data_IF_584291430580
#
_entry.id   IF_584291430580
#
_cell.length_a   1.000
_cell.length_b   1.000
_cell.length_c   1.000
_cell.angle_alpha   90.00
_cell.angle_beta   90.00
_cell.angle_gamma   90.00
#
_symmetry.space_group_name_H-M   'P 1'
#
loop_
_entity.id
_entity.type
_entity.pdbx_description
1 polymer ?
#
# COMPACT_ATOMS: atom_id res chain seq x y z
N UNK A 1 -18.19 -3.62 -30.69
CA UNK A 1 -18.27 -4.15 -30.05
C UNK A 1 -17.67 -3.62 -28.46
N UNK A 2 -18.07 -3.07 -27.25
CA UNK A 2 -17.65 -2.95 -25.98
C UNK A 2 -17.05 -4.37 -25.65
N UNK A 3 -15.44 -4.69 -25.53
CA UNK A 3 -14.59 -5.66 -24.90
C UNK A 3 -14.88 -5.46 -23.58
N UNK A 4 -15.55 -6.49 -23.11
CA UNK A 4 -15.75 -6.71 -21.70
C UNK A 4 -14.41 -6.53 -21.15
N UNK A 5 -14.25 -5.76 -20.04
CA UNK A 5 -12.90 -5.27 -19.45
C UNK A 5 -12.79 -6.57 -18.41
N UNK A 6 -12.04 -7.27 -18.18
CA UNK A 6 -11.54 -8.08 -17.06
C UNK A 6 -11.16 -7.30 -16.41
N UNK A 7 -11.30 -7.82 -14.64
CA UNK A 7 -10.93 -7.19 -13.43
C UNK A 7 -9.95 -7.64 -13.07
N UNK A 8 -9.33 -7.10 -12.29
CA UNK A 8 -7.65 -7.18 -11.42
C UNK A 8 -7.87 -7.37 -10.26
N UNK A 9 -7.80 -7.89 -8.88
CA UNK A 9 -8.16 -7.31 -7.99
C UNK A 9 -6.61 -7.15 -7.38
N UNK A 10 -6.07 -5.78 -6.96
CA UNK A 10 -4.66 -5.48 -6.57
C UNK A 10 -4.65 -5.36 -5.20
N UNK A 11 -4.62 -6.88 -4.23
CA UNK A 11 -3.82 -6.46 -2.79
C UNK A 11 -2.83 -5.80 -2.29
N UNK A 12 -2.55 -4.63 -1.47
CA UNK A 12 -1.69 -3.85 -1.58
C UNK A 12 -1.26 -3.43 0.21
N UNK A 13 -0.14 -3.59 0.38
CA UNK A 13 -0.10 -2.58 2.06
C UNK A 13 1.25 -1.55 1.42
N UNK A 14 1.26 -0.49 1.80
CA UNK A 14 2.16 0.80 1.45
C UNK A 14 3.46 0.44 2.36
N UNK A 15 4.01 -1.13 3.15
CA UNK A 15 5.31 -1.04 3.52
C UNK A 15 5.71 -2.28 2.20
N UNK A 16 5.11 -2.72 1.64
CA UNK A 16 5.68 -3.49 0.71
C UNK A 16 6.34 -2.80 -0.56
N UNK A 17 7.82 -2.51 -0.75
CA UNK A 17 8.27 -2.11 -1.98
C UNK A 17 8.06 -2.86 -3.43
N UNK A 18 7.54 -4.27 -3.07
CA UNK A 18 6.80 -4.76 -4.68
C UNK A 18 5.84 -3.99 -4.95
N UNK A 19 4.86 -3.90 -3.62
CA UNK A 19 3.58 -3.17 -3.97
C UNK A 19 3.23 -2.44 -4.54
N UNK A 20 4.20 -1.42 -4.25
CA UNK A 20 4.58 -0.18 -4.78
C UNK A 20 4.70 -0.29 -6.26
N UNK A 21 6.05 -1.41 -6.78
CA UNK A 21 6.30 -1.11 -8.21
C UNK A 21 4.86 -1.66 -8.79
N UNK A 22 4.68 -2.88 -7.99
CA UNK A 22 2.97 -3.44 -9.14
C UNK A 22 2.06 -2.15 -8.69
N UNK A 23 1.74 -1.30 -7.89
CA UNK A 23 0.80 -0.23 -8.06
C UNK A 23 0.98 0.50 -9.06
N UNK A 24 2.10 1.32 -9.21
CA UNK A 24 2.44 1.93 -10.60
C UNK A 24 2.34 1.52 -11.60
N UNK A 25 2.62 0.36 -11.73
CA UNK A 25 3.10 -0.30 -13.22
C UNK A 25 1.05 -0.86 -13.58
N UNK A 26 0.27 -1.50 -12.78
CA UNK A 26 -1.15 -1.42 -13.02
C UNK A 26 -1.73 -0.32 -13.00
N UNK A 27 -1.62 0.49 -12.72
CA UNK A 27 -2.05 1.55 -13.27
C UNK A 27 -1.85 2.52 -14.84
N UNK A 28 -0.66 2.04 -14.95
CA UNK A 28 -0.17 2.35 -16.35
C UNK A 28 -0.72 1.45 -17.34
N UNK A 29 -0.57 -0.06 -16.84
CA UNK A 29 -1.06 -1.09 -17.60
C UNK A 29 -3.01 -0.62 -17.94
N UNK A 30 -3.50 -0.08 -16.93
CA UNK A 30 -4.96 0.13 -16.96
C UNK A 30 -5.56 0.69 -18.10
N UNK A 31 -4.12 2.03 -18.13
CA UNK A 31 -4.57 2.36 -19.27
C UNK A 31 -4.24 2.39 -21.01
N UNK A 32 -3.80 1.00 -21.05
CA UNK A 32 -3.33 0.68 -22.60
C UNK A 32 -3.99 -1.07 -22.70
N UNK A 33 -4.29 -1.47 -21.54
CA UNK A 33 -5.15 -2.85 -21.52
C UNK A 33 -6.78 -2.41 -21.51
N UNK A 34 -7.40 -3.66 -21.75
CA UNK A 34 -8.85 -3.89 -21.30
C UNK A 34 -9.08 -4.69 -20.27
N UNK A 35 -8.34 -3.66 -19.26
CA UNK A 35 -9.00 -4.10 -17.16
C UNK A 35 -9.15 -3.28 -16.68
N UNK A 36 -9.73 -3.49 -15.96
CA UNK A 36 -9.83 -2.68 -14.76
C UNK A 36 -9.15 -2.92 -13.40
N UNK A 37 -8.56 -2.44 -12.83
CA UNK A 37 -7.23 -2.40 -11.40
C UNK A 37 -8.03 -2.15 -10.38
N UNK A 38 -8.66 -3.18 -9.45
CA UNK A 38 -9.83 -2.66 -8.60
C UNK A 38 -8.32 -2.89 -7.28
N UNK A 39 -8.26 -1.85 -6.49
CA UNK A 39 -7.68 -1.20 -5.57
C UNK A 39 -7.92 -1.70 -4.17
N UNK A 40 -7.33 -2.61 -3.85
CA UNK A 40 -7.73 -3.28 -2.28
C UNK A 40 -6.35 -3.32 -0.83
N UNK A 41 -6.23 -2.03 -0.06
CA UNK A 41 -5.52 -1.84 1.05
C UNK A 41 -5.70 -2.74 1.61
N UNK A 42 -5.25 -3.66 2.30
CA UNK A 42 -4.79 -4.94 2.75
C UNK A 42 -3.78 -4.96 4.19
N UNK A 43 -3.83 -5.89 4.91
CA UNK A 43 -2.37 -6.01 6.06
C UNK A 43 -1.31 -7.12 5.78
N UNK A 44 -0.44 -6.68 5.26
CA UNK A 44 0.56 -7.64 4.70
C UNK A 44 1.37 -8.16 6.06
N UNK A 45 1.55 -7.51 7.11
CA UNK A 45 1.64 -7.94 8.84
C UNK A 45 0.93 -9.29 9.07
N UNK A 46 -0.41 -9.20 8.61
CA UNK A 46 -1.30 -10.07 9.13
C UNK A 46 -1.55 -11.47 8.03
N UNK A 47 -1.11 -11.33 7.36
CA UNK A 47 -0.92 -12.40 5.79
C UNK A 47 0.21 -13.45 6.50
N UNK A 48 1.61 -12.82 7.11
CA UNK A 48 2.42 -13.16 7.28
C UNK A 48 2.68 -13.83 8.77
N UNK A 49 1.64 -12.90 9.43
CA UNK A 49 1.11 -13.74 10.95
C UNK A 49 0.70 -14.95 10.48
N UNK A 50 -0.57 -15.30 9.94
CA UNK A 50 -1.61 -16.23 9.41
C UNK A 50 -1.10 -17.30 8.78
N UNK A 51 0.07 -16.99 7.60
CA UNK A 51 0.28 -17.79 6.73
C UNK A 51 1.80 -18.85 7.80
N UNK A 52 2.42 -17.47 8.86
CA UNK A 52 3.22 -18.42 9.42
C UNK A 52 4.81 -17.79 8.35
N UNK A 53 5.07 -17.32 7.84
CA UNK A 53 5.33 -16.41 6.48
C UNK A 53 6.33 -15.61 7.56
N UNK A 54 7.74 -15.45 7.14
CA UNK A 54 8.46 -14.38 7.83
C UNK A 54 8.88 -13.14 6.56
N UNK A 55 8.73 -11.69 7.32
CA UNK A 55 9.34 -10.72 5.83
C UNK A 55 10.35 -11.23 5.41
N UNK A 56 10.74 -11.72 3.87
CA UNK A 56 12.16 -12.11 3.65
C UNK A 56 13.33 -10.71 3.43
N UNK A 57 13.11 -9.41 3.78
CA UNK A 57 13.95 -8.86 4.83
C UNK A 57 14.82 -8.86 6.13
N UNK A 58 13.90 -9.75 6.42
CA UNK A 58 14.53 -10.27 7.99
C UNK A 58 15.82 -10.81 7.66
N UNK A 59 16.42 -11.70 6.42
CA UNK A 59 17.38 -12.41 5.90
C UNK A 59 18.37 -11.30 5.51
N UNK A 60 19.65 -10.58 5.70
CA UNK A 60 20.11 -9.63 5.51
C UNK A 60 20.79 -10.10 4.00
N UNK A 61 21.04 -11.48 3.94
CA UNK A 61 21.49 -11.29 2.15
C UNK A 61 19.97 -11.47 1.02
N UNK A 62 19.45 -11.63 1.96
CA UNK A 62 17.66 -11.77 1.15
C UNK A 62 17.35 -10.19 0.90
N UNK A 63 17.46 -9.12 1.69
CA UNK A 63 17.27 -8.34 1.90
C UNK A 63 18.55 -7.36 0.93
N UNK A 64 19.74 -7.30 0.76
CA UNK A 64 20.84 -7.25 -0.25
C UNK A 64 20.47 -7.19 -1.45
N UNK A 65 19.84 -8.54 -1.58
CA UNK A 65 19.04 -8.56 -2.84
C UNK A 65 18.24 -7.92 -3.18
N UNK A 66 17.11 -7.80 -2.92
CA UNK A 66 15.75 -7.16 -2.49
C UNK A 66 16.26 -5.88 -2.97
N UNK A 67 17.07 -5.31 -2.44
CA UNK A 67 17.24 -3.18 -2.80
C UNK A 67 18.03 -2.96 -4.20
N UNK A 68 19.13 -4.58 -4.47
CA UNK A 68 19.39 -4.25 -5.96
C UNK A 68 18.63 -4.52 -6.89
N UNK A 69 17.44 -5.06 -6.23
CA UNK A 69 16.49 -5.72 -7.65
C UNK A 69 15.87 -4.39 -7.81
N UNK A 70 15.48 -4.17 -6.93
CA UNK A 70 13.99 -2.64 -6.54
C UNK A 70 15.04 -1.93 -7.51
N UNK A 71 16.36 -1.70 -7.65
CA UNK A 71 17.38 -0.46 -8.23
C UNK A 71 17.04 -0.93 -9.65
N UNK A 72 16.92 -2.33 -10.41
CA UNK A 72 16.70 -2.64 -11.70
C UNK A 72 15.17 -2.34 -12.01
N UNK A 73 14.26 -2.77 -11.04
CA UNK A 73 13.26 -2.15 -11.53
C UNK A 73 12.48 -0.78 -11.52
N UNK A 74 13.40 0.26 -10.70
CA UNK A 74 13.62 1.31 -10.64
C UNK A 74 14.15 2.22 -12.13
N UNK A 75 15.02 1.25 -12.74
CA UNK A 75 15.53 1.91 -14.18
C UNK A 75 14.40 1.03 -15.15
N UNK A 76 13.66 0.16 -15.06
CA UNK A 76 13.09 -0.55 -15.92
C UNK A 76 12.01 0.21 -15.92
N UNK A 77 11.03 0.77 -14.51
CA UNK A 77 9.94 1.57 -14.85
C UNK A 77 10.23 2.58 -14.66
N UNK A 78 10.97 2.98 -14.41
CA UNK A 78 11.08 4.31 -14.25
C UNK A 78 10.81 4.89 -13.03
N UNK A 79 10.41 4.49 -12.20
CA UNK A 79 10.53 4.48 -11.05
C UNK A 79 11.77 4.79 -9.69
N UNK A 80 11.76 5.34 -8.75
CA UNK A 80 12.45 6.11 -7.55
C UNK A 80 12.50 5.75 -6.40
N UNK A 81 12.61 4.40 -5.96
CA UNK A 81 12.33 3.86 -4.14
C UNK A 81 13.19 3.79 -4.10
N UNK A 82 13.72 4.13 -3.21
CA UNK A 82 15.14 4.44 -2.10
C UNK A 82 15.06 3.72 -0.65
N UNK A 83 16.05 2.76 -0.43
CA UNK A 83 16.26 2.16 0.93
C UNK A 83 15.67 2.99 2.20
N UNK A 84 15.01 2.37 2.92
CA UNK A 84 15.06 3.12 3.98
C UNK A 84 16.06 2.97 4.95
N UNK A 85 16.47 4.12 5.57
CA UNK A 85 17.45 4.14 6.64
C UNK A 85 17.62 2.93 7.42
N UNK A 86 16.68 2.34 8.20
CA UNK A 86 15.95 1.87 8.63
C UNK A 86 15.46 1.33 8.99
N UNK A 87 14.67 0.10 8.48
CA UNK A 87 13.79 -1.01 7.62
C UNK A 87 12.97 -1.72 8.83
N UNK A 88 13.99 -2.25 9.29
CA UNK A 88 13.53 -3.65 10.84
C UNK A 88 13.53 -2.85 11.69
N UNK A 89 14.52 -1.58 12.33
CA UNK A 89 14.04 -0.87 13.52
C UNK A 89 13.22 0.13 13.73
N UNK A 90 13.17 0.76 12.43
CA UNK A 90 11.76 2.13 12.67
C UNK A 90 10.87 1.65 11.76
N UNK A 91 10.76 1.03 10.48
CA UNK A 91 9.70 0.94 9.68
C UNK A 91 8.80 0.29 10.12
N UNK A 92 9.51 -1.45 10.36
CA UNK A 92 8.14 -2.40 10.13
C UNK A 92 7.73 -1.69 11.81
N UNK A 93 8.37 -1.74 12.97
CA UNK A 93 7.55 -1.62 14.30
C UNK A 93 6.50 -0.61 14.47
N UNK A 94 6.85 0.50 13.48
CA UNK A 94 5.73 1.21 13.90
C UNK A 94 4.68 1.19 12.94
N UNK A 95 4.56 0.07 11.87
CA UNK A 95 3.08 -0.47 11.41
C UNK A 95 2.46 0.49 9.93
N UNK A 96 1.93 -0.17 9.46
CA UNK A 96 0.92 0.54 8.46
C UNK A 96 -0.47 0.90 8.61
N UNK A 97 -0.91 -0.05 9.92
CA UNK A 97 -2.39 0.20 10.13
C UNK A 97 -3.17 1.08 10.27
N UNK A 98 -2.51 2.51 10.91
CA UNK A 98 -3.38 3.87 10.65
C UNK A 98 -3.13 3.91 8.93
N UNK A 99 -2.39 4.00 8.44
CA UNK A 99 -2.37 4.40 7.22
C UNK A 99 -3.50 3.11 5.74
N UNK A 100 -3.28 2.22 6.55
CA UNK A 100 -4.51 1.02 5.69
C UNK A 100 -5.50 1.36 5.85
N UNK A 101 -6.08 1.54 7.42
CA UNK A 101 -7.43 2.11 7.79
C UNK A 101 -7.60 3.19 6.71
N UNK A 102 -6.66 4.33 7.14
CA UNK A 102 -7.30 5.49 6.24
C UNK A 102 -7.59 5.10 4.67
N UNK A 103 -6.72 4.62 4.11
CA UNK A 103 -6.67 3.97 2.39
C UNK A 103 -8.34 3.28 2.69
N UNK A 104 -8.09 2.16 3.78
CA UNK A 104 -10.00 1.95 3.06
C UNK A 104 -11.02 2.96 3.68
N UNK A 105 -11.26 4.17 4.54
CA UNK A 105 -11.54 5.25 4.37
C UNK A 105 -12.42 5.78 3.18
N UNK A 106 -11.00 5.91 2.41
CA UNK A 106 -11.26 6.60 1.32
C UNK A 106 -11.52 5.96 0.32
N UNK A 107 -11.29 4.72 -0.02
CA UNK A 107 -11.71 3.54 -1.05
C UNK A 107 -13.29 3.52 -1.16
N UNK A 108 -13.92 3.92 0.66
CA UNK A 108 -15.36 3.84 0.82
C UNK A 108 -16.19 4.58 0.45
N UNK A 109 -15.41 6.28 0.78
CA UNK A 109 -16.13 7.56 0.28
C UNK A 109 -15.69 8.64 -0.78
N UNK A 110 -14.78 8.24 -1.11
CA UNK A 110 -14.16 9.14 -2.16
C UNK A 110 -13.72 8.84 -3.58
N UNK A 111 -13.64 9.44 -4.41
CA UNK A 111 -13.27 8.51 -5.92
C UNK A 111 -12.07 8.18 -6.26
N UNK A 112 -11.84 7.24 -6.63
CA UNK A 112 -10.50 6.58 -6.28
C UNK A 112 -9.20 6.81 -7.38
N UNK A 113 -9.72 8.29 -7.56
CA UNK A 113 -8.59 8.68 -7.83
C UNK A 113 -7.99 9.37 -6.36
N UNK A 114 -8.40 10.08 -5.75
CA UNK A 114 -8.40 9.88 -4.24
C UNK A 114 -7.63 8.97 -3.04
N UNK A 115 -8.04 7.48 -3.50
CA UNK A 115 -6.98 6.88 -3.30
C UNK A 115 -5.86 6.57 -3.80
N UNK A 116 -5.94 6.69 -5.09
CA UNK A 116 -4.70 6.93 -6.30
C UNK A 116 -3.78 7.97 -5.24
N UNK A 117 -4.01 8.95 -5.26
CA UNK A 117 -3.28 10.04 -4.84
C UNK A 117 -2.82 9.33 -3.21
N UNK A 118 -3.86 9.03 -2.46
CA UNK A 118 -3.36 9.19 -1.51
C UNK A 118 -2.02 7.85 -1.14
N UNK A 119 -2.62 6.85 -1.81
CA UNK A 119 -1.80 5.47 -1.42
C UNK A 119 -0.56 5.71 -1.92
N UNK A 120 -0.09 6.44 -3.65
CA UNK A 120 0.96 7.02 -3.92
C UNK A 120 2.23 7.82 -2.54
N UNK A 121 1.47 8.85 -2.25
CA UNK A 121 2.00 9.58 -1.33
C UNK A 121 2.17 8.57 -0.10
N UNK A 122 1.99 7.90 0.62
CA UNK A 122 2.25 6.78 1.59
C UNK A 122 3.19 6.32 0.79
N UNK A 123 3.26 4.91 0.36
CA UNK A 123 4.55 5.01 -0.45
C UNK A 123 5.81 5.73 -0.80
N UNK A 124 5.16 7.05 -1.44
CA UNK A 124 6.47 7.63 -1.56
C UNK A 124 7.35 8.29 -0.04
N UNK A 125 6.26 8.40 1.10
CA UNK A 125 7.00 8.78 2.05
C UNK A 125 7.86 7.51 2.80
N UNK A 126 7.05 6.45 2.43
CA UNK A 126 8.58 4.77 3.07
C UNK A 126 9.26 4.71 2.16
N UNK A 127 9.06 4.58 0.50
CA UNK A 127 10.09 4.35 0.01
C UNK A 127 11.03 5.24 -1.03
N UNK A 128 10.63 6.97 -0.59
CA UNK A 128 11.18 7.56 -1.36
C UNK A 128 12.06 8.71 -0.76
N UNK A 129 11.07 9.36 0.36
CA UNK A 129 11.75 9.74 1.27
C UNK A 129 12.21 9.85 2.68
N UNK A 130 11.68 8.34 2.80
CA UNK A 130 12.22 8.23 4.83
C UNK A 130 11.89 8.26 5.70
N UNK A 131 10.54 8.56 5.24
CA UNK A 131 9.06 9.31 6.51
C UNK A 131 8.69 8.75 6.57
N UNK A 132 7.57 8.74 8.16
CA UNK A 132 7.07 7.91 9.00
C UNK A 132 5.19 7.81 8.57
N UNK A 133 4.76 7.04 8.63
CA UNK A 133 3.05 7.02 8.51
C UNK A 133 2.13 6.41 9.55
N UNK A 134 3.15 5.98 10.74
CA UNK A 134 2.00 5.32 11.91
C UNK A 134 1.32 6.16 12.74
N UNK A 135 1.55 7.70 12.57
CA UNK A 135 1.07 8.78 13.78
C UNK A 135 0.37 9.49 12.72
N UNK A 136 -0.76 10.04 13.65
CA UNK A 136 -2.15 10.66 12.90
C UNK A 136 -1.49 11.83 12.51
N UNK A 137 -0.60 12.71 12.56
CA UNK A 137 0.15 13.45 12.13
C UNK A 137 0.78 13.30 10.82
N UNK A 138 1.14 12.10 10.57
CA UNK A 138 1.79 12.10 9.57
C UNK A 138 0.66 11.41 8.41
N UNK A 139 -0.49 11.18 9.05
CA UNK A 139 -1.89 10.89 8.39
C UNK A 139 -2.49 12.25 7.73
N UNK A 140 -2.18 13.26 8.50
CA UNK A 140 -2.46 14.70 8.32
C UNK A 140 -1.65 15.21 6.96
N UNK A 141 -0.46 14.93 7.35
CA UNK A 141 0.67 15.40 6.36
C UNK A 141 0.18 14.80 5.03
N UNK A 142 0.23 13.52 4.86
CA UNK A 142 -0.78 12.61 3.79
C UNK A 142 -1.01 13.51 3.06
N UNK A 143 -2.45 13.66 3.88
CA UNK A 143 -4.06 14.47 3.64
C UNK A 143 -3.56 15.82 3.13
N UNK A 144 -3.10 16.53 3.55
CA UNK A 144 -2.57 17.48 3.26
C UNK A 144 -1.87 17.96 1.67
N UNK A 145 -0.88 17.25 1.78
CA UNK A 145 -0.16 16.88 0.57
C UNK A 145 -0.63 16.30 -0.57
N UNK A 146 -2.23 15.68 -0.92
CA UNK A 146 -2.95 15.27 -1.90
C UNK A 146 -3.96 16.33 -1.66
N UNK A 147 -4.18 17.27 -0.94
CA UNK A 147 -5.57 18.06 -1.16
C UNK A 147 -6.73 17.24 -0.84
N UNK A 148 -6.84 16.01 0.03
CA UNK A 148 -7.61 15.20 1.27
C UNK A 148 -8.86 16.05 1.39
N UNK A 149 -10.16 15.54 1.11
CA UNK A 149 -11.53 16.34 1.17
C UNK A 149 -11.77 15.64 2.95
N UNK A 150 -12.22 17.11 3.41
CA UNK A 150 -12.60 16.76 5.06
C UNK A 150 -11.76 15.66 5.71
N UNK A 151 -10.42 15.52 5.54
CA UNK A 151 -9.19 14.86 6.20
C UNK A 151 -9.30 14.35 7.76
N UNK A 152 -10.01 15.82 8.99
CA UNK A 152 -10.03 14.65 9.86
C UNK A 152 -11.04 14.24 10.09
N UNK A 153 -12.19 14.38 9.57
CA UNK A 153 -13.83 13.67 9.63
C UNK A 153 -12.92 12.14 9.06
N UNK A 154 -12.09 11.76 7.89
CA UNK A 154 -11.35 10.41 7.38
C UNK A 154 -10.67 9.83 8.49
N UNK A 155 -9.54 10.33 9.27
CA UNK A 155 -8.77 10.43 10.36
C UNK A 155 -9.57 9.73 11.32
N UNK A 156 -10.34 10.61 11.95
CA UNK A 156 -11.44 9.77 13.39
C UNK A 156 -12.12 8.94 12.83
N UNK A 157 -12.43 8.38 11.56
CA UNK A 157 -13.24 7.05 11.46
C UNK A 157 -12.45 5.49 11.10
N UNK A 158 -10.71 6.19 10.81
CA UNK A 158 -9.82 4.69 11.24
C UNK A 158 -10.13 3.67 12.14
N UNK A 159 -10.29 4.13 13.61
CA UNK A 159 -10.85 3.73 14.77
C UNK A 159 -11.89 3.05 14.74
N UNK A 160 -13.17 3.28 13.79
CA UNK A 160 -14.50 3.01 14.01
C UNK A 160 -14.35 1.30 13.52
N UNK A 161 -15.18 0.71 14.40
CA UNK A 161 -15.39 -0.97 14.61
C UNK A 161 -15.20 -1.39 12.72
N UNK A 162 -16.19 -0.52 12.22
CA UNK A 162 -16.48 -0.96 10.55
C UNK A 162 -15.57 -1.05 9.37
N UNK A 163 -14.44 0.43 9.56
CA UNK A 163 -13.36 0.33 9.37
C UNK A 163 -12.24 -0.88 9.47
N UNK A 164 -12.14 -1.19 10.68
CA UNK A 164 -11.14 -2.55 10.85
C UNK A 164 -11.66 -3.20 10.69
N UNK A 165 -13.30 -4.08 11.03
CA UNK A 165 -13.25 -5.10 10.50
C UNK A 165 -13.32 -4.89 8.52
N UNK A 166 -13.60 -4.18 7.89
CA UNK A 166 -13.44 -4.43 6.59
C UNK A 166 -12.14 -4.36 6.59
N UNK A 167 -11.11 -4.04 6.62
CA UNK A 167 -9.66 -3.77 6.35
C UNK A 167 -9.30 -5.46 6.86
N UNK A 168 -9.97 -6.14 7.93
CA UNK A 168 -10.10 -6.99 8.22
C UNK A 168 -10.43 -8.86 7.41
N UNK A 169 -11.37 -8.21 6.65
CA UNK A 169 -12.01 -8.89 6.28
C UNK A 169 -11.36 -9.01 4.48
N UNK A 170 -10.92 -7.91 4.33
CA UNK A 170 -10.15 -7.77 3.08
C UNK A 170 -9.02 -8.53 3.18
N UNK A 171 -8.26 -8.73 4.06
CA UNK A 171 -7.18 -9.63 4.54
C UNK A 171 -7.24 -10.91 4.74
N UNK A 172 -8.61 -11.14 5.01
CA UNK A 172 -9.10 -12.29 5.06
C UNK A 172 -9.26 -13.23 4.13
N UNK A 173 -9.92 -12.17 2.87
CA UNK A 173 -10.27 -12.41 1.57
C UNK A 173 -9.35 -12.92 0.71
N UNK A 174 -7.69 -11.89 0.76
CA UNK A 174 -7.01 -12.09 0.03
C UNK A 174 -6.29 -13.54 0.83
N UNK A 175 -6.07 -14.00 1.88
CA UNK A 175 -4.97 -15.26 2.43
C UNK A 175 -6.66 -16.47 1.52
N UNK A 176 -7.61 -16.68 1.49
CA UNK A 176 -8.16 -17.27 1.21
C UNK A 176 -8.24 -17.65 -0.50
N UNK A 177 -8.04 -16.32 -1.01
CA UNK A 177 -7.49 -16.01 -2.52
C UNK A 177 -5.56 -16.82 -2.86
N UNK A 178 -4.82 -17.25 -1.79
CA UNK A 178 -3.59 -17.81 -1.71
C UNK A 178 -2.43 -16.60 -1.49
N UNK A 179 -3.00 -15.26 -1.27
CA UNK A 179 -1.51 -14.77 -0.87
C UNK A 179 -0.98 -14.96 0.25
N UNK A 180 0.20 -14.81 0.72
CA UNK A 180 1.18 -15.27 1.21
C UNK A 180 2.41 -14.66 1.82
#
# INVERSE_FOLDING_TARGET
MVTKKATIDLYFDVLSPYAFIGFETMLRFEKVMPVTVNLKPFLIGAIFKETGNKPPGLNKRKWEHMMRDVAYNNAYWGLNLVEPRDFFGEVIPRTSIKAQRLLTVIEQELPREQLIRSARELFRRVWTIDQPIDKLENLREVAKNVNLTDPERMISMIELPEIKQMLKDRTTEALNNGVS
#
